data_IF_174162446025
#
_entry.id   IF_174162446025
#
_cell.length_a   1.000
_cell.length_b   1.000
_cell.length_c   1.000
_cell.angle_alpha   90.00
_cell.angle_beta   90.00
_cell.angle_gamma   90.00
#
_symmetry.space_group_name_H-M   'P 1'
#
loop_
_entity.id
_entity.type
_entity.pdbx_description
1 polymer ?
#
# COMPACT_ATOMS: atom_id res chain seq x y z
N UNK A 1 -35.07 30.83 16.08
CA UNK A 1 -33.71 30.31 15.66
C UNK A 1 -33.40 32.06 15.94
N UNK A 2 -32.20 32.49 16.54
CA UNK A 2 -31.96 33.67 16.91
C UNK A 2 -30.73 34.14 15.37
N UNK A 3 -31.18 35.11 15.36
CA UNK A 3 -30.88 35.71 13.93
C UNK A 3 -29.14 35.85 13.78
N UNK A 4 -28.15 36.06 15.25
CA UNK A 4 -27.28 36.32 15.08
C UNK A 4 -26.71 34.91 15.18
N UNK A 5 -27.22 33.47 15.69
CA UNK A 5 -26.33 32.43 15.41
C UNK A 5 -26.65 31.52 13.40
N UNK A 6 -27.83 32.71 13.20
CA UNK A 6 -28.08 32.19 11.77
C UNK A 6 -26.57 33.15 11.00
N UNK A 7 -26.83 34.55 11.44
CA UNK A 7 -25.16 34.99 11.03
C UNK A 7 -24.15 34.88 10.88
N UNK A 8 -23.92 33.75 12.28
CA UNK A 8 -22.66 33.27 12.63
C UNK A 8 -22.57 32.34 11.20
N UNK A 9 -23.49 31.20 11.05
CA UNK A 9 -23.36 30.27 10.14
C UNK A 9 -22.90 30.72 8.84
N UNK A 10 -23.91 31.83 8.50
CA UNK A 10 -24.15 31.89 7.08
C UNK A 10 -22.49 32.94 6.59
N UNK A 11 -21.83 33.26 7.61
CA UNK A 11 -20.44 34.04 7.62
C UNK A 11 -19.58 33.32 7.69
N UNK A 12 -19.72 31.84 8.76
CA UNK A 12 -18.62 30.97 8.72
C UNK A 12 -19.01 30.12 7.19
N UNK A 13 -20.24 29.84 6.37
CA UNK A 13 -20.00 28.76 5.56
C UNK A 13 -19.75 29.50 4.23
N UNK A 14 -20.13 30.89 3.61
CA UNK A 14 -19.15 31.81 3.00
C UNK A 14 -17.89 31.70 3.25
N UNK A 15 -17.40 31.86 4.41
CA UNK A 15 -15.84 32.07 4.63
C UNK A 15 -15.26 31.01 3.62
N UNK A 16 -15.39 29.57 4.35
CA UNK A 16 -15.17 28.14 3.89
C UNK A 16 -15.28 27.76 2.32
N UNK A 17 -16.34 28.51 2.07
CA UNK A 17 -16.58 28.61 0.65
C UNK A 17 -15.91 29.13 -0.30
N UNK A 18 -15.19 30.65 0.31
CA UNK A 18 -14.41 31.27 -1.15
C UNK A 18 -12.94 30.89 -0.61
N UNK A 19 -12.86 30.09 0.85
CA UNK A 19 -11.53 29.53 1.21
C UNK A 19 -11.30 28.01 0.42
N UNK A 20 -12.38 27.58 -0.27
CA UNK A 20 -12.63 26.25 -0.67
C UNK A 20 -12.21 27.03 -2.24
N UNK A 21 -12.90 28.11 -2.76
CA UNK A 21 -12.72 28.29 -3.93
C UNK A 21 -11.39 28.09 -4.43
N UNK A 22 -10.56 29.76 -3.73
CA UNK A 22 -9.25 30.01 -3.79
C UNK A 22 -8.11 29.05 -3.31
N UNK A 23 -8.86 27.92 -2.78
CA UNK A 23 -7.71 26.41 -2.85
C UNK A 23 -7.44 26.35 -3.72
N UNK A 24 -8.64 25.70 -4.44
CA UNK A 24 -8.97 25.16 -5.53
C UNK A 24 -8.61 25.29 -6.56
N UNK A 25 -8.61 27.24 -6.89
CA UNK A 25 -7.81 28.06 -7.95
C UNK A 25 -6.37 28.20 -7.71
N UNK A 26 -5.39 27.96 -6.45
CA UNK A 26 -4.52 28.21 -6.22
C UNK A 26 -3.84 27.10 -6.36
N UNK A 27 -4.10 25.52 -5.65
CA UNK A 27 -3.09 24.35 -5.47
C UNK A 27 -3.51 23.51 -6.47
N UNK A 28 -4.51 23.55 -6.72
CA UNK A 28 -5.13 22.33 -7.89
C UNK A 28 -5.29 22.58 -9.55
N UNK A 29 -5.10 23.82 -9.63
CA UNK A 29 -4.95 24.53 -11.19
C UNK A 29 -3.62 24.35 -11.75
N UNK A 30 -2.83 24.35 -10.96
CA UNK A 30 -1.45 24.62 -11.93
C UNK A 30 -1.40 23.70 -12.87
N UNK A 31 -1.47 22.29 -12.88
CA UNK A 31 -1.48 21.53 -14.01
C UNK A 31 -2.73 20.99 -14.65
N UNK A 32 -3.79 21.40 -14.61
CA UNK A 32 -5.73 20.55 -15.37
C UNK A 32 -5.51 21.51 -16.02
N UNK A 33 -6.07 21.11 -17.53
CA UNK A 33 -6.14 21.76 -18.96
C UNK A 33 -7.62 21.96 -19.04
N UNK A 34 -8.74 21.54 -18.05
CA UNK A 34 -10.36 21.43 -18.44
C UNK A 34 -10.85 22.17 -17.56
N UNK A 35 -11.34 23.54 -17.92
CA UNK A 35 -11.96 24.25 -17.40
C UNK A 35 -13.48 23.49 -17.00
N UNK A 36 -14.30 22.99 -16.37
CA UNK A 36 -15.29 22.61 -15.69
C UNK A 36 -15.46 23.65 -14.27
N UNK A 37 -16.24 24.62 -14.46
CA UNK A 37 -16.62 25.21 -13.32
C UNK A 37 -17.68 24.70 -12.40
N UNK A 38 -18.30 23.42 -12.82
CA UNK A 38 -19.22 22.52 -12.70
C UNK A 38 -18.47 21.80 -11.35
N UNK A 39 -17.18 21.31 -11.61
CA UNK A 39 -16.33 20.62 -10.61
C UNK A 39 -15.85 21.62 -10.24
N UNK A 40 -15.42 22.57 -10.23
CA UNK A 40 -14.39 23.34 -9.00
C UNK A 40 -15.98 23.83 -8.13
N UNK A 41 -17.03 23.99 -8.49
CA UNK A 41 -18.63 24.91 -7.62
C UNK A 41 -18.90 22.97 -6.44
N UNK A 42 -18.88 22.11 -7.21
CA UNK A 42 -18.97 20.85 -6.28
C UNK A 42 -18.18 20.67 -5.53
N UNK A 43 -16.79 20.80 -5.53
CA UNK A 43 -15.56 20.63 -4.48
C UNK A 43 -15.80 21.72 -3.79
N UNK A 44 -15.95 23.41 -4.06
CA UNK A 44 -15.92 23.92 -2.93
C UNK A 44 -16.93 23.70 -1.97
N UNK A 45 -18.21 23.69 -2.63
CA UNK A 45 -19.59 23.19 -2.30
C UNK A 45 -19.33 22.27 -0.65
N UNK A 46 -18.59 21.09 -1.19
CA UNK A 46 -18.58 19.53 -0.79
C UNK A 46 -17.45 19.98 0.89
N UNK A 47 -16.28 20.83 0.23
CA UNK A 47 -15.16 21.30 1.15
C UNK A 47 -15.84 21.87 1.93
N UNK A 48 -16.41 23.16 1.78
CA UNK A 48 -17.24 24.05 2.80
C UNK A 48 -18.13 23.03 3.43
N UNK A 49 -19.07 22.23 3.08
CA UNK A 49 -20.02 21.18 3.94
C UNK A 49 -19.11 20.71 5.05
N UNK A 50 -18.51 19.82 4.56
CA UNK A 50 -17.31 19.61 5.84
C UNK A 50 -16.33 20.13 6.54
N UNK A 51 -16.27 21.45 6.51
CA UNK A 51 -15.69 22.02 7.42
C UNK A 51 -17.04 22.63 8.12
N UNK A 52 -17.86 23.04 7.87
CA UNK A 52 -19.25 23.81 8.48
C UNK A 52 -19.70 22.34 9.86
N UNK A 53 -19.50 21.23 8.80
CA UNK A 53 -19.86 20.41 10.07
C UNK A 53 -18.87 20.03 10.71
N UNK A 54 -17.42 19.98 10.56
CA UNK A 54 -16.20 20.11 11.70
C UNK A 54 -16.71 21.57 12.97
N UNK A 55 -16.88 23.07 11.94
CA UNK A 55 -17.21 23.99 13.08
C UNK A 55 -18.13 23.59 14.18
N UNK A 56 -19.55 23.24 13.68
CA UNK A 56 -20.47 22.69 14.51
C UNK A 56 -20.57 21.87 15.73
N UNK A 57 -19.36 20.69 15.35
CA UNK A 57 -18.87 19.84 16.54
C UNK A 57 -17.91 20.76 17.34
N UNK A 58 -17.03 21.46 17.34
CA UNK A 58 -16.45 22.56 17.79
C UNK A 58 -17.34 23.12 18.48
N UNK A 59 -18.46 24.05 18.18
CA UNK A 59 -18.91 24.84 19.01
C UNK A 59 -20.48 24.23 19.81
N UNK A 60 -20.75 22.86 19.48
CA UNK A 60 -21.02 22.00 20.31
C UNK A 60 -19.96 21.65 21.61
N UNK A 61 -19.06 21.27 21.59
CA UNK A 61 -18.12 21.58 22.57
C UNK A 61 -17.93 22.45 23.50
N UNK A 62 -17.50 23.90 22.47
CA UNK A 62 -17.81 25.44 23.86
C UNK A 62 -18.65 25.70 24.03
N UNK A 63 -20.01 25.49 23.26
CA UNK A 63 -20.92 25.18 24.26
C UNK A 63 -21.65 26.86 23.90
N UNK A 64 -21.58 27.55 22.70
CA UNK A 64 -21.48 28.98 21.96
C UNK A 64 -22.48 29.08 21.54
N UNK A 65 -23.82 28.06 20.68
CA UNK A 65 -24.25 28.64 19.79
C UNK A 65 -26.19 27.77 20.85
N UNK A 66 -26.72 28.22 20.95
CA UNK A 66 -28.24 28.04 20.70
C UNK A 66 -28.48 26.54 20.72
N UNK A 67 -29.37 25.79 21.40
CA UNK A 67 -29.19 24.18 21.12
C UNK A 67 -30.51 23.99 19.65
N UNK A 68 -30.99 24.47 19.96
CA UNK A 68 -32.19 24.69 18.65
C UNK A 68 -31.60 25.02 17.06
N UNK A 69 -31.15 26.09 17.57
CA UNK A 69 -30.52 26.69 16.30
C UNK A 69 -29.42 25.86 15.36
N UNK A 70 -28.57 24.82 16.56
CA UNK A 70 -27.57 23.79 16.75
C UNK A 70 -28.21 22.70 15.56
N UNK A 71 -28.82 22.23 16.30
CA UNK A 71 -29.80 20.96 15.66
C UNK A 71 -29.94 21.09 14.36
N UNK A 72 -30.82 22.42 14.08
CA UNK A 72 -31.36 22.53 12.70
C UNK A 72 -30.12 23.09 11.83
N UNK A 73 -29.12 23.53 12.36
CA UNK A 73 -27.92 23.72 11.31
C UNK A 73 -27.17 22.26 10.99
N UNK A 74 -27.07 21.62 11.71
CA UNK A 74 -26.73 20.09 11.70
C UNK A 74 -27.22 19.34 10.70
N UNK A 75 -28.74 19.04 11.16
CA UNK A 75 -30.04 18.52 10.06
C UNK A 75 -29.56 19.19 8.37
N UNK A 76 -29.27 20.41 8.58
CA UNK A 76 -29.36 20.92 7.03
C UNK A 76 -28.12 20.57 6.54
N UNK A 77 -27.46 20.73 7.43
CA UNK A 77 -25.50 20.22 6.72
C UNK A 77 -25.88 18.92 6.35
N UNK A 78 -25.85 18.02 6.97
CA UNK A 78 -26.06 16.36 6.93
C UNK A 78 -26.94 16.26 5.87
N UNK A 79 -28.24 17.01 5.59
CA UNK A 79 -28.79 16.49 4.51
C UNK A 79 -28.20 17.37 3.53
N UNK A 80 -27.56 18.76 3.09
CA UNK A 80 -26.77 18.91 2.17
C UNK A 80 -25.67 18.32 2.39
N UNK A 81 -24.97 17.53 2.72
CA UNK A 81 -23.84 16.63 2.15
C UNK A 81 -24.33 15.16 1.73
N UNK A 82 -25.40 14.85 2.25
CA UNK A 82 -25.89 13.65 1.48
C UNK A 82 -26.54 13.69 -0.17
N UNK A 83 -27.44 14.82 -0.19
CA UNK A 83 -27.71 14.96 -1.44
C UNK A 83 -26.21 15.39 -2.56
N UNK A 84 -25.82 16.06 -1.84
CA UNK A 84 -24.18 16.33 -2.56
C UNK A 84 -23.55 14.96 -3.02
N UNK A 85 -23.71 14.18 -2.35
CA UNK A 85 -22.75 12.65 -2.03
C UNK A 85 -23.61 12.05 -2.86
N UNK A 86 -24.79 12.01 -2.81
CA UNK A 86 -25.58 10.85 -3.31
C UNK A 86 -26.19 11.07 -4.72
N UNK A 87 -26.42 12.20 -5.04
CA UNK A 87 -27.24 13.04 -5.87
C UNK A 87 -25.68 13.65 -7.24
N UNK A 88 -25.21 14.35 -6.42
CA UNK A 88 -24.11 15.44 -7.24
C UNK A 88 -23.78 14.93 -7.90
N UNK A 89 -22.66 14.32 -7.05
CA UNK A 89 -21.42 13.71 -7.32
C UNK A 89 -21.23 12.41 -8.08
N UNK A 90 -22.52 11.42 -8.07
CA UNK A 90 -22.68 10.54 -9.24
C UNK A 90 -23.47 10.57 -10.57
N UNK A 91 -24.10 11.69 -10.43
CA UNK A 91 -24.59 12.33 -11.74
C UNK A 91 -23.35 12.67 -12.55
N UNK A 92 -22.18 13.60 -11.62
CA UNK A 92 -21.24 14.51 -12.61
C UNK A 92 -20.14 13.50 -13.15
N UNK A 93 -20.21 12.20 -11.98
CA UNK A 93 -19.32 11.51 -12.45
C UNK A 93 -19.45 10.47 -13.35
N UNK A 94 -21.02 10.59 -13.94
CA UNK A 94 -21.48 9.33 -14.52
C UNK A 94 -21.73 9.90 -16.46
N UNK A 95 -21.59 11.90 -16.07
CA UNK A 95 -21.79 12.57 -17.43
C UNK A 95 -20.49 12.68 -18.03
N UNK A 96 -19.28 12.64 -16.91
CA UNK A 96 -17.98 12.65 -17.62
C UNK A 96 -17.09 11.52 -17.96
N UNK A 97 -17.79 10.35 -17.50
CA UNK A 97 -17.38 9.49 -17.76
C UNK A 97 -17.89 8.70 -19.69
N UNK A 98 -19.17 9.22 -19.71
CA UNK A 98 -19.73 9.04 -20.96
C UNK A 98 -19.58 9.88 -22.12
N UNK A 99 -18.91 10.94 -21.24
CA UNK A 99 -18.39 12.49 -22.07
C UNK A 99 -17.22 11.84 -22.95
N UNK A 100 -16.47 11.35 -22.19
CA UNK A 100 -15.09 10.70 -22.42
C UNK A 100 -15.03 9.66 -23.52
N UNK A 101 -16.32 8.84 -23.97
CA UNK A 101 -16.47 8.33 -24.72
C UNK A 101 -16.79 9.35 -26.10
N UNK A 102 -16.06 9.62 -27.29
CA UNK A 102 -16.32 10.12 -28.33
C UNK A 102 -17.22 9.94 -29.41
N UNK A 103 -17.88 8.22 -29.31
CA UNK A 103 -18.53 7.54 -29.93
C UNK A 103 -19.93 7.63 -29.48
N UNK A 104 -20.12 8.29 -28.37
CA UNK A 104 -21.90 8.56 -28.16
C UNK A 104 -22.23 9.99 -28.64
N UNK A 105 -23.50 9.93 -29.70
CA UNK A 105 -24.15 11.07 -30.33
C UNK A 105 -24.40 12.25 -28.83
N UNK A 106 -24.46 13.28 -28.93
CA UNK A 106 -24.98 14.10 -27.66
C UNK A 106 -26.36 14.39 -27.22
N UNK A 107 -27.23 13.35 -28.32
CA UNK A 107 -28.62 13.46 -27.82
C UNK A 107 -28.94 12.26 -27.19
N UNK A 108 -27.87 10.49 -27.65
CA UNK A 108 -28.23 9.81 -26.35
C UNK A 108 -27.78 10.27 -25.10
N UNK A 109 -26.93 11.42 -24.78
CA UNK A 109 -25.54 10.97 -23.58
C UNK A 109 -26.41 11.60 -22.54
N UNK A 110 -27.37 12.43 -22.52
CA UNK A 110 -28.19 12.67 -21.38
C UNK A 110 -28.85 11.70 -21.12
N UNK A 111 -29.87 10.89 -21.91
CA UNK A 111 -30.84 10.09 -21.36
C UNK A 111 -29.82 8.89 -20.34
N UNK A 112 -28.65 8.90 -21.17
CA UNK A 112 -27.68 7.32 -21.01
C UNK A 112 -27.32 7.56 -19.46
N UNK A 113 -26.43 9.54 -19.35
CA UNK A 113 -26.61 9.75 -17.95
C UNK A 113 -27.20 9.56 -16.75
N UNK A 114 -28.85 9.89 -16.95
CA UNK A 114 -29.80 9.33 -16.05
C UNK A 114 -30.28 7.79 -15.99
N UNK A 115 -30.05 7.22 -17.11
CA UNK A 115 -30.00 5.53 -16.70
C UNK A 115 -28.94 5.34 -15.92
N UNK A 116 -27.48 5.78 -16.00
CA UNK A 116 -26.59 5.13 -15.64
C UNK A 116 -26.84 5.46 -13.54
N UNK A 117 -27.33 6.97 -13.58
CA UNK A 117 -27.64 7.41 -12.37
C UNK A 117 -28.75 6.74 -11.56
N UNK A 118 -29.81 6.36 -12.21
CA UNK A 118 -31.12 5.48 -11.45
C UNK A 118 -30.63 3.93 -11.31
N UNK A 119 -29.48 3.93 -12.15
CA UNK A 119 -28.94 2.51 -11.98
C UNK A 119 -28.15 2.19 -10.89
N UNK A 120 -27.09 3.24 -10.52
CA UNK A 120 -26.33 3.87 -9.19
C UNK A 120 -27.10 3.85 -8.25
N UNK A 121 -28.51 4.80 -8.14
CA UNK A 121 -29.26 4.56 -7.04
C UNK A 121 -29.51 3.71 -6.85
N UNK A 122 -29.86 2.21 -7.58
CA UNK A 122 -30.86 1.41 -7.12
C UNK A 122 -29.67 0.15 -6.53
N UNK A 123 -28.90 0.77 -7.24
CA UNK A 123 -27.55 -0.49 -6.44
C UNK A 123 -26.95 -0.03 -5.07
N UNK A 124 -26.53 1.25 -5.35
CA UNK A 124 -26.14 2.27 -3.77
C UNK A 124 -27.51 1.26 -2.73
N UNK A 125 -28.66 1.36 -2.92
CA UNK A 125 -30.12 1.12 -2.14
C UNK A 125 -29.93 -0.40 -1.73
N UNK A 126 -29.47 -1.11 -3.07
CA UNK A 126 -29.63 -3.01 -2.65
C UNK A 126 -28.45 -3.17 -1.90
N UNK A 127 -26.79 -2.71 -2.37
CA UNK A 127 -26.09 -2.56 -1.44
C UNK A 127 -26.36 -2.62 0.34
N UNK A 128 -27.24 -1.88 0.68
CA UNK A 128 -27.31 -1.24 1.87
C UNK A 128 -28.37 -2.48 2.66
N UNK A 129 -29.20 -3.23 2.13
CA UNK A 129 -30.33 -3.63 2.58
C UNK A 129 -29.76 -5.13 3.44
N UNK A 130 -28.25 -5.46 3.25
CA UNK A 130 -27.69 -6.63 4.11
C UNK A 130 -27.37 -5.97 5.27
N UNK A 131 -27.39 -4.78 5.98
CA UNK A 131 -27.35 -3.99 7.00
C UNK A 131 -28.61 -3.50 7.95
N UNK A 132 -29.12 -4.09 8.33
CA UNK A 132 -30.64 -3.31 9.20
C UNK A 132 -29.81 -2.89 10.86
N UNK A 133 -29.11 -2.06 10.32
CA UNK A 133 -28.87 -0.51 11.15
C UNK A 133 -29.53 -0.04 12.27
N UNK A 134 -30.79 0.39 12.08
CA UNK A 134 -31.98 1.40 12.35
C UNK A 134 -33.49 0.63 12.12
N UNK A 135 -33.92 0.46 13.36
CA UNK A 135 -35.34 -0.01 13.00
C UNK A 135 -36.46 0.76 12.01
N UNK A 136 -36.87 -0.52 11.70
CA UNK A 136 -38.01 -0.82 10.78
C UNK A 136 -38.79 -0.16 10.75
N UNK A 137 -39.27 0.77 11.66
CA UNK A 137 -40.65 1.92 12.29
C UNK A 137 -40.36 3.69 11.53
N UNK A 138 -39.20 3.66 10.71
CA UNK A 138 -38.96 5.12 9.84
C UNK A 138 -38.80 4.58 8.61
N UNK A 139 -39.51 5.44 7.71
CA UNK A 139 -39.77 5.12 6.54
C UNK A 139 -38.34 5.07 5.85
N UNK A 140 -38.46 4.64 4.72
CA UNK A 140 -37.59 4.44 3.61
C UNK A 140 -36.25 5.35 3.40
N UNK A 141 -36.94 6.58 3.25
CA UNK A 141 -35.95 8.01 3.24
C UNK A 141 -35.41 8.71 4.24
N UNK A 142 -35.19 8.03 5.37
CA UNK A 142 -34.61 8.64 6.56
C UNK A 142 -33.52 9.16 6.56
N UNK A 143 -33.14 10.25 6.76
CA UNK A 143 -31.52 10.62 6.73
C UNK A 143 -30.87 9.82 7.37
N UNK A 144 -31.07 9.32 8.46
CA UNK A 144 -29.87 8.25 9.78
C UNK A 144 -29.57 7.33 8.71
N UNK A 145 -30.73 6.76 8.02
CA UNK A 145 -30.71 5.44 7.18
C UNK A 145 -29.56 5.25 6.21
N UNK A 146 -29.54 6.73 5.07
CA UNK A 146 -28.79 7.13 4.52
C UNK A 146 -27.35 7.32 4.48
N UNK A 147 -27.17 8.00 6.26
CA UNK A 147 -25.82 7.94 6.75
C UNK A 147 -24.89 6.76 7.11
N UNK A 148 -26.04 6.01 8.15
CA UNK A 148 -25.53 4.36 7.55
C UNK A 148 -25.08 3.60 6.61
N UNK A 149 -25.71 3.94 5.20
CA UNK A 149 -25.67 3.35 4.13
C UNK A 149 -24.01 3.42 3.37
N UNK A 150 -23.85 4.85 3.40
CA UNK A 150 -22.84 5.51 3.32
C UNK A 150 -21.31 5.50 4.13
N UNK A 151 -21.94 5.46 5.39
CA UNK A 151 -21.06 5.18 6.10
C UNK A 151 -20.28 3.73 6.41
N UNK A 152 -21.06 2.55 5.90
CA UNK A 152 -20.09 1.63 5.53
C UNK A 152 -19.88 0.95 4.56
N UNK A 153 -20.08 1.72 3.26
CA UNK A 153 -20.06 2.01 2.13
C UNK A 153 -17.94 2.42 1.87
N UNK A 154 -18.35 3.78 2.84
CA UNK A 154 -17.24 4.84 2.46
C UNK A 154 -16.01 4.01 3.67
N UNK A 155 -16.41 3.64 4.60
CA UNK A 155 -14.98 2.54 5.42
C UNK A 155 -14.79 1.21 4.63
N UNK A 156 -15.73 0.61 3.98
CA UNK A 156 -15.45 -0.26 3.25
C UNK A 156 -14.12 0.14 2.11
N UNK A 157 -14.50 1.11 1.49
CA UNK A 157 -13.84 1.68 0.31
C UNK A 157 -12.22 2.27 1.12
N UNK A 158 -12.21 3.18 2.17
CA UNK A 158 -11.25 3.48 2.84
C UNK A 158 -10.45 2.34 3.08
N UNK A 159 -10.75 1.09 3.78
CA UNK A 159 -10.20 0.07 4.34
C UNK A 159 -9.24 -0.60 2.96
N UNK A 160 -10.21 -0.87 1.75
CA UNK A 160 -9.79 -1.78 0.82
C UNK A 160 -8.33 -0.61 0.19
N UNK A 161 -8.96 0.71 0.16
CA UNK A 161 -7.70 2.17 -0.16
C UNK A 161 -6.53 2.07 0.46
N UNK A 162 -6.56 2.13 1.85
CA UNK A 162 -5.66 2.05 3.01
C UNK A 162 -4.96 0.56 2.59
N UNK A 163 -5.91 -0.44 2.63
CA UNK A 163 -4.67 -1.88 2.79
C UNK A 163 -4.31 -2.03 1.19
N UNK A 164 -4.40 -0.93 -0.24
CA UNK A 164 -3.52 -0.98 -1.38
C UNK A 164 -2.65 -0.24 -0.95
N UNK A 165 -2.95 1.09 -0.36
CA UNK A 165 -1.11 1.69 0.00
C UNK A 165 -0.46 1.37 0.52
N UNK A 166 -0.71 -0.01 1.76
CA UNK A 166 -0.18 -0.43 2.79
C UNK A 166 0.74 -1.37 2.44
N UNK A 167 0.40 -1.96 0.69
CA UNK A 167 0.95 -2.77 -0.21
C UNK A 167 2.11 -2.30 -1.25
N UNK A 168 1.37 -0.99 -1.84
CA UNK A 168 1.88 -0.33 -2.46
C UNK A 168 3.40 0.31 -2.02
N UNK A 169 3.39 0.81 -0.91
CA UNK A 169 4.35 1.16 -0.20
C UNK A 169 5.48 0.49 0.27
N UNK A 170 5.75 -1.04 0.80
CA UNK A 170 6.45 -1.48 0.63
C UNK A 170 7.16 -1.64 -0.74
N UNK A 171 6.24 -1.75 -1.98
CA UNK A 171 6.54 -2.45 -2.84
C UNK A 171 6.93 -1.14 -3.75
N UNK A 172 7.00 0.09 -3.31
CA UNK A 172 7.98 1.63 -4.06
C UNK A 172 9.17 1.24 -3.04
N UNK A 173 8.83 1.58 -1.74
CA UNK A 173 10.03 1.23 -0.61
C UNK A 173 11.24 0.08 -0.91
N UNK A 174 10.95 -1.08 -1.38
CA UNK A 174 11.47 -2.27 -1.22
C UNK A 174 13.01 -1.75 -1.50
N UNK A 175 13.57 -1.16 -2.77
CA UNK A 175 14.32 -0.65 -2.87
C UNK A 175 15.34 -0.09 -1.97
N UNK A 176 14.81 0.76 -1.02
CA UNK A 176 15.59 1.50 0.18
C UNK A 176 15.85 0.53 1.14
N UNK A 177 14.69 -0.16 1.50
CA UNK A 177 15.70 -1.21 2.44
C UNK A 177 15.94 -2.67 2.05
N UNK A 178 15.58 -2.88 1.04
CA UNK A 178 16.78 -3.81 -0.01
C UNK A 178 18.29 -3.02 -0.09
N UNK A 179 18.95 -3.51 0.71
CA UNK A 179 20.80 -3.09 0.68
C UNK A 179 20.80 -3.40 -0.41
N UNK A 180 21.60 -2.20 -1.39
CA UNK A 180 22.00 -1.98 -2.80
C UNK A 180 23.78 -2.95 -2.63
N UNK A 181 23.39 -3.83 -2.87
CA UNK A 181 24.77 -4.81 -3.22
C UNK A 181 25.55 -3.69 -4.04
N UNK A 182 26.48 -3.24 -2.70
CA UNK A 182 28.00 -2.95 -4.07
C UNK A 182 28.62 -3.97 -4.85
N UNK A 183 28.57 -2.85 -5.70
CA UNK A 183 29.91 -3.61 -6.80
C UNK A 183 30.66 -4.00 -6.68
N UNK A 184 31.58 -3.89 -5.59
CA UNK A 184 33.08 -4.59 -4.80
C UNK A 184 32.81 -6.07 -3.93
N UNK A 185 31.47 -5.88 -3.04
CA UNK A 185 31.21 -7.25 -2.98
C UNK A 185 30.83 -7.57 -4.30
N UNK A 186 30.02 -7.81 -5.18
CA UNK A 186 30.04 -8.51 -6.18
C UNK A 186 31.33 -9.10 -6.73
N UNK A 187 31.79 -8.57 -7.00
CA UNK A 187 33.58 -8.38 -7.09
C UNK A 187 34.45 -9.46 -6.22
N UNK A 188 34.24 -9.30 -5.04
CA UNK A 188 34.69 -10.50 -4.40
C UNK A 188 34.40 -11.53 -3.90
N UNK A 189 33.47 -11.62 -4.44
CA UNK A 189 32.55 -12.83 -4.26
C UNK A 189 32.96 -13.45 -5.47
N UNK A 190 33.04 -13.12 -6.48
CA UNK A 190 33.56 -12.97 -8.42
C UNK A 190 35.10 -14.04 -7.73
N UNK A 191 35.90 -13.10 -7.22
CA UNK A 191 37.54 -13.76 -6.91
C UNK A 191 37.21 -15.33 -5.80
N UNK A 192 36.31 -14.80 -5.03
CA UNK A 192 36.45 -16.02 -3.87
C UNK A 192 35.65 -17.23 -4.98
N UNK A 193 34.78 -17.25 -5.45
CA UNK A 193 34.13 -18.10 -6.79
C UNK A 193 35.39 -18.88 -7.58
N UNK A 194 36.01 -18.10 -8.35
CA UNK A 194 37.36 -18.82 -8.75
C UNK A 194 38.73 -19.19 -8.35
N UNK A 195 38.87 -18.69 -6.82
CA UNK A 195 39.68 -18.98 -6.23
C UNK A 195 39.39 -20.27 -5.98
N UNK A 196 37.99 -20.72 -5.16
CA UNK A 196 37.34 -21.98 -5.01
C UNK A 196 37.26 -22.62 -6.42
N UNK A 197 37.13 -22.28 -7.43
CA UNK A 197 36.97 -23.53 -8.45
C UNK A 197 38.41 -23.95 -8.67
N UNK A 198 39.44 -22.78 -8.91
CA UNK A 198 41.30 -23.52 -8.93
C UNK A 198 41.62 -23.87 -7.89
N UNK A 199 41.08 -24.50 -6.35
CA UNK A 199 41.09 -25.02 -5.46
C UNK A 199 40.48 -26.68 -5.65
N UNK A 200 39.37 -26.82 -6.25
CA UNK A 200 38.55 -27.68 -7.01
C UNK A 200 39.39 -28.48 -8.14
N UNK A 201 40.02 -27.90 -9.02
CA UNK A 201 40.82 -28.05 -10.21
C UNK A 201 42.00 -28.59 -9.84
N UNK A 202 42.82 -28.00 -8.73
CA UNK A 202 44.49 -28.80 -8.57
C UNK A 202 43.73 -29.61 -7.40
N UNK A 203 42.55 -29.88 -6.38
CA UNK A 203 42.30 -30.94 -5.96
C UNK A 203 41.87 -32.30 -6.70
N UNK A 204 41.38 -32.00 -7.81
CA UNK A 204 40.72 -33.19 -9.18
C UNK A 204 42.15 -33.88 -9.33
N UNK A 205 43.38 -32.75 -9.86
CA UNK A 205 44.57 -33.32 -10.76
C UNK A 205 45.46 -34.40 -9.71
N UNK A 206 45.41 -33.71 -8.47
CA UNK A 206 45.98 -34.65 -6.87
C UNK A 206 45.32 -35.96 -6.71
N UNK A 207 43.96 -35.79 -7.05
CA UNK A 207 43.34 -37.31 -6.74
C UNK A 207 43.62 -38.13 -8.33
N UNK A 208 43.39 -37.42 -9.11
CA UNK A 208 44.10 -38.65 -10.62
C UNK A 208 45.53 -38.96 -10.83
N UNK A 209 46.04 -38.05 -10.11
CA UNK A 209 47.55 -38.32 -10.15
C UNK A 209 47.96 -39.50 -8.85
N UNK A 210 47.12 -39.66 -7.74
CA UNK A 210 46.79 -40.68 -6.60
C UNK A 210 46.21 -41.91 -6.97
N UNK A 211 45.47 -41.79 -7.90
CA UNK A 211 44.93 -43.37 -8.63
C UNK A 211 45.64 -43.55 -9.50
N UNK A 212 46.72 -43.13 -10.48
CA UNK A 212 47.98 -43.15 -11.37
C UNK A 212 48.65 -43.99 -10.18
N UNK A 213 49.78 -43.43 -9.15
CA UNK A 213 50.30 -43.70 -8.56
C UNK A 213 49.96 -45.01 -7.80
N UNK A 214 48.86 -45.69 -7.97
CA UNK A 214 48.12 -46.51 -6.91
C UNK A 214 47.96 -47.49 -8.46
N UNK A 215 47.29 -47.48 -8.89
CA UNK A 215 47.17 -48.32 -10.54
C UNK A 215 48.71 -48.89 -10.87
N UNK A 216 49.68 -47.98 -11.06
CA UNK A 216 51.28 -48.57 -11.41
C UNK A 216 51.78 -49.47 -9.76
N UNK A 217 51.46 -48.82 -8.40
CA UNK A 217 51.94 -49.58 -7.59
C UNK A 217 51.22 -50.69 -7.52
N UNK A 218 49.60 -50.65 -7.90
CA UNK A 218 49.15 -52.13 -7.46
C UNK A 218 49.56 -53.27 -8.48
N UNK A 219 49.86 -52.46 -9.93
CA UNK A 219 50.95 -53.36 -10.64
C UNK A 219 52.18 -53.81 -10.33
N UNK A 220 52.67 -53.39 -9.38
CA UNK A 220 54.14 -53.61 -9.18
C UNK A 220 54.08 -54.66 -7.50
N UNK A 221 53.09 -54.03 -6.99
CA UNK A 221 52.67 -55.25 -5.60
C UNK A 221 52.22 -56.15 -6.07
N UNK A 222 51.91 -57.04 -7.03
CA UNK A 222 51.51 -58.06 -7.55
C UNK A 222 52.74 -59.01 -7.74
N UNK A 223 54.07 -58.37 -7.06
CA UNK A 223 55.42 -59.60 -7.11
C UNK A 223 55.64 -59.64 -5.81
N UNK A 224 55.86 -58.70 -4.66
CA UNK A 224 56.48 -58.46 -3.87
C UNK A 224 54.78 -58.37 -2.33
N UNK A 225 54.20 -58.74 -2.08
CA UNK A 225 52.74 -59.07 -0.99
C UNK A 225 53.53 -59.20 0.15
N UNK A 226 54.54 -60.04 0.30
CA UNK A 226 55.19 -60.43 1.71
C UNK A 226 56.27 -59.85 2.50
N UNK A 227 56.32 -58.55 2.03
CA UNK A 227 57.04 -57.79 3.05
C UNK A 227 56.62 -56.52 3.04
N UNK A 228 56.08 -55.97 2.53
CA UNK A 228 55.19 -54.62 2.59
C UNK A 228 54.13 -54.64 3.76
N UNK A 229 53.70 -55.35 4.61
CA UNK A 229 52.48 -55.25 5.72
C UNK A 229 52.95 -54.85 6.82
N UNK A 230 54.13 -55.36 7.24
CA UNK A 230 54.88 -55.61 8.48
C UNK A 230 55.75 -54.22 8.49
N UNK A 231 56.12 -53.74 7.78
CA UNK A 231 56.85 -52.59 7.74
C UNK A 231 55.50 -50.98 7.91
N UNK A 232 54.43 -51.34 7.41
CA UNK A 232 53.11 -50.46 7.22
C UNK A 232 52.89 -50.22 8.96
N UNK A 233 52.87 -51.17 9.44
CA UNK A 233 52.54 -51.31 11.23
C UNK A 233 53.25 -50.64 12.18
N UNK A 234 54.20 -51.33 11.24
CA UNK A 234 55.47 -50.45 12.74
C UNK A 234 55.64 -49.11 12.35
N UNK A 235 55.30 -48.34 11.23
CA UNK A 235 54.98 -46.42 11.27
C UNK A 235 54.13 -45.83 11.44
N UNK A 236 53.00 -46.84 11.66
CA UNK A 236 51.99 -46.31 12.02
C UNK A 236 51.67 -46.12 13.86
N UNK A 237 52.48 -46.83 14.36
CA UNK A 237 53.06 -46.74 15.85
C UNK A 237 54.14 -45.94 16.03
N UNK A 238 54.90 -45.70 14.96
CA UNK A 238 56.21 -44.51 15.76
C UNK A 238 55.43 -43.42 15.86
N UNK A 239 54.58 -42.95 15.09
CA UNK A 239 54.21 -41.35 14.39
C UNK A 239 52.71 -41.32 15.80
N UNK A 240 52.69 -42.48 16.15
CA UNK A 240 51.43 -42.16 17.64
C UNK A 240 51.83 -41.66 18.53
N UNK A 241 53.44 -41.95 19.08
CA UNK A 241 54.45 -41.53 20.31
C UNK A 241 54.68 -39.91 20.07
N UNK A 242 54.43 -39.34 19.10
CA UNK A 242 55.11 -37.96 18.68
C UNK A 242 53.92 -36.66 18.82
N UNK A 243 52.56 -37.42 19.11
CA UNK A 243 51.76 -36.22 19.11
C UNK A 243 51.68 -34.97 20.29
N UNK A 244 53.07 -34.62 20.26
CA UNK A 244 53.24 -32.96 21.21
C UNK A 244 52.51 -32.07 20.57
N UNK A 245 52.12 -30.63 21.15
CA UNK A 245 52.05 -29.37 20.95
C UNK A 245 51.48 -28.85 19.52
N UNK A 246 49.98 -29.33 19.61
CA UNK A 246 48.68 -28.57 19.08
C UNK A 246 48.81 -26.59 20.11
N UNK A 247 49.34 -26.75 21.66
CA UNK A 247 49.44 -25.12 21.71
C UNK A 247 50.62 -24.66 21.23
N UNK A 248 51.86 -24.87 20.60
CA UNK A 248 52.28 -24.03 19.61
C UNK A 248 51.89 -22.99 18.49
N UNK A 249 50.64 -23.61 17.71
CA UNK A 249 49.82 -23.06 17.07
C UNK A 249 48.99 -21.38 17.03
N UNK A 250 48.73 -21.89 18.48
CA UNK A 250 47.69 -20.84 18.63
C UNK A 250 48.35 -19.99 19.13
N UNK A 251 49.64 -19.34 19.67
CA UNK A 251 50.34 -18.63 20.39
C UNK A 251 51.04 -17.76 18.86
N UNK A 252 50.95 -17.99 17.92
CA UNK A 252 51.04 -17.24 16.61
C UNK A 252 50.40 -16.25 16.16
N UNK A 253 48.95 -16.15 16.51
CA UNK A 253 47.81 -15.35 16.03
C UNK A 253 47.01 -14.85 17.38
N UNK A 254 47.10 -14.39 18.32
CA UNK A 254 47.23 -13.57 19.16
C UNK A 254 48.48 -12.35 19.09
#
# INVERSE_FOLDING_TARGET
MHTWDVGVMISSQVLFFVCGWLFFMKQLFKNYEVHNRVVQLVFSITFALSCTMFELIIFEIMDVMDFESRFASWKLCLSAILITLIVALPLYMAYTLLKSFSFLRQRLLTPLTTLLWIVFIYFFWKIGDPFPILSAKHGIFTIEQAISRIGVIGVTVMAVLSGFGAVNAPYVYMTVFMRKVDQHAISQMEKKLMHTMEMIAIKKRKVAQHEKELALSAFSRGRDEHAGFLHRIWGTVSNAKFGGTLNDQIRLVT
#
